data_IF_537345483879
#
_entry.id   IF_537345483879
#
_cell.length_a   1.000
_cell.length_b   1.000
_cell.length_c   1.000
_cell.angle_alpha   90.00
_cell.angle_beta   90.00
_cell.angle_gamma   90.00
#
_symmetry.space_group_name_H-M   'P 1'
#
loop_
_entity.id
_entity.type
_entity.pdbx_description
1 polymer ?
#
# COMPACT_ATOMS: atom_id res chain seq x y z
N UNK A 1 8.28 -14.76 -1.56
CA UNK A 1 7.80 -13.82 -1.24
C UNK A 1 8.80 -12.34 -2.06
N UNK A 2 9.09 -12.67 -3.10
CA UNK A 2 10.59 -11.39 -3.35
C UNK A 2 9.28 -10.20 -3.63
N UNK A 3 8.18 -10.26 -4.83
CA UNK A 3 7.31 -9.38 -5.06
C UNK A 3 6.85 -8.53 -3.84
N UNK A 4 6.38 -9.42 -2.93
CA UNK A 4 5.34 -8.53 -1.63
C UNK A 4 6.93 -7.71 -0.99
N UNK A 5 8.20 -8.75 -1.02
CA UNK A 5 8.99 -7.60 -0.46
C UNK A 5 9.10 -6.28 -1.26
N UNK A 6 9.33 -6.04 -2.63
CA UNK A 6 9.46 -4.91 -3.72
C UNK A 6 8.20 -4.39 -3.56
N UNK A 7 7.17 -4.66 -3.04
CA UNK A 7 5.79 -3.69 -2.47
C UNK A 7 5.74 -3.09 -0.99
N UNK A 8 6.37 -3.82 -0.48
CA UNK A 8 6.10 -3.87 0.88
C UNK A 8 4.49 -3.98 1.89
N UNK A 9 4.18 -5.36 0.84
CA UNK A 9 3.40 -5.85 1.14
C UNK A 9 1.45 -5.28 0.23
N UNK A 10 1.57 -4.29 -0.25
CA UNK A 10 0.85 -3.55 -1.02
C UNK A 10 0.63 -4.71 -2.72
N UNK A 11 -0.85 -4.60 -2.82
CA UNK A 11 -0.83 -5.55 -4.19
C UNK A 11 -2.00 -4.51 -4.81
N UNK A 12 -2.31 -4.83 -6.00
CA UNK A 12 -3.19 -4.73 -7.04
C UNK A 12 -4.14 -5.06 -7.38
N UNK A 13 -5.18 -4.56 -7.79
CA UNK A 13 -6.51 -5.33 -8.29
C UNK A 13 -7.53 -5.03 -9.46
N UNK A 14 -8.08 -5.05 -10.25
CA UNK A 14 -7.37 -6.54 -10.99
C UNK A 14 -5.66 -6.85 -11.53
N UNK A 15 -4.94 -7.72 -10.87
CA UNK A 15 -3.44 -8.00 -11.45
C UNK A 15 -3.48 -7.39 -13.08
N UNK A 16 -2.52 -7.02 -13.80
CA UNK A 16 -2.58 -7.29 -15.07
C UNK A 16 -0.87 -6.92 -15.56
N UNK A 17 -0.15 -7.61 -16.63
CA UNK A 17 0.85 -7.93 -16.84
C UNK A 17 2.13 -7.20 -17.44
N UNK A 18 1.06 -5.80 -17.56
CA UNK A 18 1.86 -4.61 -18.31
C UNK A 18 1.38 -3.50 -16.07
N UNK A 19 0.99 -3.97 -15.78
CA UNK A 19 1.46 -3.24 -14.78
C UNK A 19 2.35 -3.40 -13.75
N UNK A 20 3.35 -1.97 -13.19
CA UNK A 20 4.60 -1.75 -12.78
C UNK A 20 4.63 -1.15 -11.44
N UNK A 21 4.91 -1.86 -10.18
CA UNK A 21 4.30 -1.37 -8.83
C UNK A 21 5.82 -2.11 -8.29
N UNK A 22 6.09 -0.83 -7.18
CA UNK A 22 6.80 -1.12 -5.97
C UNK A 22 6.80 0.09 -5.02
N UNK A 23 7.27 -0.13 -3.57
CA UNK A 23 7.31 0.58 -2.77
C UNK A 23 8.74 0.21 -1.74
N UNK A 24 8.76 1.28 -1.13
CA UNK A 24 10.15 1.59 -0.23
C UNK A 24 9.58 2.21 1.09
N UNK A 25 9.72 1.54 2.57
CA UNK A 25 9.89 2.76 3.32
C UNK A 25 11.04 3.46 3.87
N UNK A 26 10.68 4.60 4.19
CA UNK A 26 11.82 5.29 4.63
C UNK A 26 11.36 6.32 5.68
N UNK A 27 12.23 6.18 7.03
CA UNK A 27 11.40 7.60 8.00
C UNK A 27 9.96 7.19 8.59
N UNK A 28 9.49 6.20 8.43
CA UNK A 28 8.11 5.51 8.93
C UNK A 28 6.85 6.13 7.96
N UNK A 29 7.73 6.40 6.63
CA UNK A 29 6.37 6.87 5.43
C UNK A 29 7.10 5.82 4.56
N UNK A 30 5.41 5.33 3.54
CA UNK A 30 5.32 4.13 2.45
C UNK A 30 5.38 5.17 1.63
N UNK A 31 6.67 5.30 0.48
CA UNK A 31 6.82 5.44 -0.84
C UNK A 31 6.25 4.74 -1.95
N UNK A 32 5.27 4.81 -2.95
CA UNK A 32 4.64 4.24 -3.44
C UNK A 32 5.12 4.47 -4.83
N UNK A 33 5.06 3.73 -5.84
CA UNK A 33 4.71 3.97 -7.11
C UNK A 33 4.07 2.87 -8.30
N UNK A 34 3.64 3.59 -8.99
CA UNK A 34 2.71 2.41 -10.03
C UNK A 34 2.90 3.15 -11.27
N UNK A 35 2.81 2.45 -12.52
CA UNK A 35 2.78 2.65 -13.66
C UNK A 35 1.84 1.29 -14.77
N UNK A 36 1.45 1.77 -15.86
CA UNK A 36 1.02 0.76 -16.86
C UNK A 36 1.17 1.31 -18.13
N UNK A 37 2.01 0.47 -18.83
CA UNK A 37 1.74 0.66 -20.09
C UNK A 37 0.80 0.57 -21.01
N UNK A 38 -0.45 0.31 -20.54
CA UNK A 38 -2.24 0.58 -20.78
C UNK A 38 -2.51 1.26 -20.27
N UNK A 39 -3.64 1.79 -20.71
CA UNK A 39 -4.90 2.32 -19.83
C UNK A 39 -5.06 1.40 -18.47
N UNK A 40 -5.51 1.65 -17.21
CA UNK A 40 -6.05 1.06 -15.91
C UNK A 40 -6.29 1.67 -15.05
N UNK A 41 -7.50 0.87 -14.87
CA UNK A 41 -8.28 1.17 -13.32
C UNK A 41 -8.55 -0.05 -12.71
N UNK A 42 -8.21 0.37 -11.25
CA UNK A 42 -8.45 -0.79 -10.69
C UNK A 42 -7.97 -0.43 -8.68
N UNK A 43 -7.52 -1.21 -8.07
CA UNK A 43 -7.47 -0.99 -6.52
C UNK A 43 -5.69 -1.32 -6.10
N UNK A 44 -5.39 -0.35 -5.25
CA UNK A 44 -4.13 -0.77 -4.49
C UNK A 44 -4.69 -0.48 -3.05
N UNK A 45 -4.14 -2.33 -2.81
CA UNK A 45 -5.07 -2.32 -1.24
C UNK A 45 -3.47 -2.74 -0.31
N UNK A 46 -3.48 -1.75 0.88
CA UNK A 46 -2.68 -1.67 1.47
C UNK A 46 -2.81 -3.41 2.53
N UNK A 47 -1.25 -3.50 3.00
CA UNK A 47 -1.14 -4.65 3.99
C UNK A 47 -1.98 -4.28 5.69
N UNK A 48 -1.80 -5.42 5.89
CA UNK A 48 -2.40 -5.68 7.31
C UNK A 48 -1.54 -6.59 8.73
N UNK A 49 -1.90 -6.13 9.73
CA UNK A 49 -1.18 -6.65 10.93
C UNK A 49 -1.94 -8.14 11.10
N UNK A 50 -1.37 -9.01 10.38
CA UNK A 50 -2.10 -9.93 9.90
C UNK A 50 -1.96 -10.76 11.50
N UNK A 51 -0.63 -10.72 12.06
CA UNK A 51 -0.43 -11.51 13.56
C UNK A 51 -1.63 -11.09 14.25
N UNK A 52 -2.00 -9.94 14.47
CA UNK A 52 -3.30 -9.34 14.89
C UNK A 52 -4.45 -9.18 14.80
N UNK A 53 -5.11 -9.11 13.32
CA UNK A 53 -6.02 -9.04 12.80
C UNK A 53 -6.60 -10.49 12.67
N UNK A 54 -5.51 -11.47 12.24
CA UNK A 54 -6.12 -12.95 11.71
C UNK A 54 -5.66 -13.54 12.39
N UNK A 55 -4.16 -13.68 13.52
CA UNK A 55 -3.99 -14.73 14.11
C UNK A 55 -4.32 -14.27 15.63
N UNK A 56 -4.47 -13.34 16.11
CA UNK A 56 -4.53 -12.62 17.56
C UNK A 56 -3.62 -12.71 18.64
N UNK A 57 -2.26 -12.76 18.40
CA UNK A 57 -1.42 -12.53 18.60
C UNK A 57 -1.20 -10.81 19.25
N UNK A 58 -0.01 -10.92 20.05
CA UNK A 58 0.29 -9.78 20.59
C UNK A 58 1.42 -8.88 19.92
N UNK A 59 2.16 -9.76 19.36
CA UNK A 59 3.53 -9.29 18.62
C UNK A 59 3.63 -10.15 17.43
N UNK A 60 3.91 -9.74 15.97
CA UNK A 60 4.27 -10.70 15.11
C UNK A 60 5.75 -11.56 15.61
N UNK A 61 5.54 -12.61 15.86
CA UNK A 61 6.32 -13.83 16.13
C UNK A 61 6.99 -14.18 14.99
N UNK A 62 8.40 -14.27 14.49
CA UNK A 62 9.06 -15.13 13.39
C UNK A 62 8.54 -16.62 13.12
N UNK A 63 7.91 -16.73 11.92
CA UNK A 63 7.83 -18.05 11.52
C UNK A 63 8.15 -18.96 10.54
N UNK A 64 8.67 -19.61 9.75
CA UNK A 64 9.46 -20.15 8.48
C UNK A 64 8.43 -20.07 7.60
N UNK A 65 7.01 -20.05 7.35
CA UNK A 65 6.24 -19.80 6.45
C UNK A 65 5.85 -18.38 6.59
N UNK A 66 6.25 -17.71 7.59
CA UNK A 66 5.16 -16.15 7.25
C UNK A 66 5.28 -15.45 6.07
N UNK A 67 4.49 -14.59 5.93
CA UNK A 67 4.34 -13.60 4.92
C UNK A 67 4.85 -12.85 5.79
N UNK A 68 5.66 -11.67 5.76
CA UNK A 68 6.24 -10.57 7.02
C UNK A 68 5.41 -9.28 6.54
N UNK A 69 5.52 -8.45 7.43
CA UNK A 69 4.37 -7.48 7.63
C UNK A 69 5.32 -5.60 7.52
N UNK A 70 5.44 -5.52 6.63
CA UNK A 70 6.33 -4.14 6.04
C UNK A 70 5.53 -3.55 5.96
N UNK A 71 5.15 -2.49 5.48
CA UNK A 71 3.96 -1.64 6.12
C UNK A 71 2.61 -1.84 5.75
N UNK A 72 2.04 -1.91 7.42
CA UNK A 72 0.80 -2.17 7.86
C UNK A 72 -0.43 -1.42 8.29
N UNK A 73 -1.20 -0.81 7.70
CA UNK A 73 -1.98 -0.29 8.03
C UNK A 73 -2.81 -1.07 9.07
N UNK A 74 -3.69 0.06 10.24
CA UNK A 74 -4.80 -0.25 11.56
C UNK A 74 -6.18 0.30 11.01
N UNK A 75 -7.30 -0.55 10.94
CA UNK A 75 -8.41 0.00 10.53
C UNK A 75 -9.26 0.82 10.95
N UNK A 76 -8.83 1.25 12.36
CA UNK A 76 -9.25 2.38 13.47
C UNK A 76 -8.56 3.38 13.04
N UNK A 77 -7.47 3.57 12.18
CA UNK A 77 -6.05 4.63 12.20
C UNK A 77 -6.56 5.50 11.07
N UNK A 78 -6.45 6.94 11.11
CA UNK A 78 -5.97 7.59 9.62
C UNK A 78 -4.76 7.74 9.13
N UNK A 79 -4.82 7.80 7.78
CA UNK A 79 -3.41 7.77 7.19
C UNK A 79 -3.31 8.88 6.05
N UNK A 80 -2.82 9.83 5.28
CA UNK A 80 -2.68 10.77 4.61
C UNK A 80 -1.93 10.19 3.01
N UNK A 81 -2.01 10.46 1.88
CA UNK A 81 -1.61 10.24 1.23
C UNK A 81 -1.85 11.21 0.31
N UNK A 82 -0.34 11.64 -0.28
CA UNK A 82 -0.04 12.94 -0.54
C UNK A 82 0.97 12.34 -1.78
N UNK A 83 1.18 13.58 -3.13
CA UNK A 83 1.25 13.15 -4.13
C UNK A 83 2.83 13.68 -4.20
N UNK A 84 3.68 13.69 -4.71
CA UNK A 84 5.10 14.07 -4.24
C UNK A 84 5.19 16.01 -4.90
N UNK A 85 4.43 15.64 -6.47
CA UNK A 85 4.29 16.84 -7.21
C UNK A 85 3.25 17.42 -7.03
N UNK A 86 2.72 17.98 -5.62
CA UNK A 86 1.83 18.59 -5.03
C UNK A 86 0.17 18.25 -5.47
N UNK A 87 -0.55 19.38 -4.96
CA UNK A 87 -2.24 19.17 -4.55
C UNK A 87 -2.58 18.42 -2.60
N UNK A 88 -3.82 18.94 -2.21
CA UNK A 88 -4.12 18.25 -0.93
C UNK A 88 -4.04 16.89 -0.72
N UNK A 89 -3.48 16.58 0.37
CA UNK A 89 -3.04 15.41 1.26
C UNK A 89 -4.64 14.85 0.71
N UNK A 90 -5.16 13.51 0.27
CA UNK A 90 -6.58 12.68 0.61
C UNK A 90 -5.88 12.40 2.09
N UNK A 91 -7.10 12.13 2.64
CA UNK A 91 -6.75 11.06 4.18
C UNK A 91 -7.97 9.76 3.64
N UNK A 92 -7.38 8.77 4.17
CA UNK A 92 -8.09 7.40 4.53
C UNK A 92 -8.32 7.34 5.28
N UNK A 93 -9.26 6.31 5.73
CA UNK A 93 -9.27 5.31 7.01
C UNK A 93 -8.17 4.16 6.23
N UNK A 94 -7.30 3.38 7.89
CA UNK A 94 -7.14 2.15 7.42
C UNK A 94 -7.88 1.28 7.05
N UNK A 95 -9.56 1.16 7.17
CA UNK A 95 -10.03 0.41 6.46
C UNK A 95 -10.15 0.45 4.98
N UNK A 96 -10.80 1.85 4.85
CA UNK A 96 -10.35 1.77 3.04
C UNK A 96 -8.87 1.62 2.33
N UNK A 97 -8.08 1.49 3.16
CA UNK A 97 -7.10 1.25 2.66
C UNK A 97 -6.58 -0.35 1.86
N UNK A 98 -7.33 -0.92 3.37
CA UNK A 98 -7.67 -2.21 3.04
C UNK A 98 -8.60 -2.80 2.10
N UNK A 99 -9.17 -2.03 2.01
CA UNK A 99 -10.34 -2.53 1.04
C UNK A 99 -9.73 -1.84 -0.23
N UNK A 100 -9.22 -1.22 -0.41
CA UNK A 100 -8.19 -0.60 -1.63
C UNK A 100 -8.95 0.97 -2.19
N UNK A 101 -7.85 1.50 -2.67
CA UNK A 101 -8.03 3.15 -3.20
C UNK A 101 -8.31 2.28 -4.28
N UNK A 102 -8.98 3.45 -5.07
CA UNK A 102 -9.17 3.05 -6.33
C UNK A 102 -7.74 4.25 -7.26
N UNK A 103 -7.83 3.19 -8.32
CA UNK A 103 -6.60 4.30 -9.10
C UNK A 103 -6.69 3.65 -10.43
N UNK A 104 -6.85 5.03 -11.16
CA UNK A 104 -7.14 5.10 -12.96
C UNK A 104 -5.10 5.91 -13.25
N UNK A 105 -4.54 5.18 -14.29
CA UNK A 105 -3.12 5.51 -14.80
C UNK A 105 -3.68 5.97 -16.58
N UNK A 106 -3.26 6.51 -16.92
CA UNK A 106 -2.77 6.84 -18.22
C UNK A 106 -1.54 5.81 -19.12
N UNK A 107 -2.05 5.09 -19.78
CA UNK A 107 -0.71 4.78 -20.63
C UNK A 107 0.83 5.55 -20.10
N UNK A 108 1.77 4.52 -19.59
CA UNK A 108 3.00 5.77 -19.41
C UNK A 108 3.27 6.37 -18.00
N UNK A 109 1.90 7.17 -17.79
CA UNK A 109 1.90 8.39 -16.95
C UNK A 109 1.87 7.30 -15.23
N UNK A 110 3.35 7.36 -14.76
CA UNK A 110 3.88 6.86 -13.30
C UNK A 110 2.98 8.05 -12.09
N UNK A 111 2.13 6.96 -11.50
CA UNK A 111 1.66 7.44 -10.49
C UNK A 111 2.51 7.55 -8.77
N UNK A 112 2.75 8.10 -8.17
CA UNK A 112 3.63 8.14 -7.01
C UNK A 112 2.71 8.23 -5.82
N UNK A 113 3.07 7.88 -4.54
CA UNK A 113 2.19 8.58 -3.32
C UNK A 113 3.56 8.12 -2.31
N UNK A 114 3.37 9.45 -1.15
CA UNK A 114 3.96 9.21 -0.02
C UNK A 114 2.68 9.05 0.85
N UNK A 115 2.22 7.94 1.82
CA UNK A 115 1.83 7.42 2.63
C UNK A 115 2.44 7.72 4.44
N UNK A 116 1.76 8.70 4.88
CA UNK A 116 1.80 8.80 6.29
C UNK A 116 0.72 8.37 7.28
N UNK A 117 0.83 8.10 8.86
CA UNK A 117 0.46 8.06 9.46
C UNK A 117 -0.81 9.43 10.00
N UNK A 118 -2.20 9.87 9.76
CA UNK A 118 -2.20 11.44 9.85
C UNK A 118 -2.06 11.35 11.23
N UNK A 119 -1.66 13.16 11.59
CA UNK A 119 -1.47 13.54 12.67
C UNK A 119 -2.89 13.43 13.34
N UNK A 120 -2.80 13.69 14.76
CA UNK A 120 -4.10 13.66 15.44
C UNK A 120 -4.42 15.05 15.44
#
# INVERSE_FOLDING_TARGET
>A
MYALWKTRGVTARPWRDDLYYGATEADGLLYLSVVADRAWKGKLLFDRQRHRDVLHLRLDYPRINQFPEWFTVESGKRYEVREPTGGPPRTYTGAQLLEGVEVELDPGVERRWIVAPARD
#
